data_IF_831995959996
#
_entry.id   IF_831995959996
#
_cell.length_a   1.000
_cell.length_b   1.000
_cell.length_c   1.000
_cell.angle_alpha   90.00
_cell.angle_beta   90.00
_cell.angle_gamma   90.00
#
_symmetry.space_group_name_H-M   'P 1'
#
loop_
_entity.id
_entity.type
_entity.pdbx_description
1 polymer ?
#
# COMPACT_ATOMS: atom_id res chain seq x y z
N UNK A 1 10.41 0.17 -6.28
CA UNK A 1 10.23 0.80 -5.49
C UNK A 1 9.99 2.34 -5.61
N UNK A 2 10.33 2.66 -6.79
CA UNK A 2 10.26 4.28 -7.19
C UNK A 2 9.02 4.61 -7.33
N UNK A 3 7.69 3.90 -7.93
CA UNK A 3 6.40 5.05 -7.19
C UNK A 3 6.08 5.06 -6.47
N UNK A 4 6.07 3.84 -5.09
CA UNK A 4 5.76 4.34 -3.60
C UNK A 4 7.25 5.51 -3.25
N UNK A 5 8.20 5.32 -3.61
CA UNK A 5 9.14 6.98 -3.07
C UNK A 5 8.49 8.36 -3.45
N UNK A 6 7.70 8.07 -5.19
CA UNK A 6 7.47 9.49 -5.22
C UNK A 6 5.64 9.62 -4.70
N UNK A 7 4.97 9.03 -4.11
CA UNK A 7 3.92 8.99 -3.71
C UNK A 7 4.22 9.84 -1.81
N UNK A 8 5.27 8.62 -1.29
CA UNK A 8 5.93 9.05 -0.37
C UNK A 8 6.40 10.51 0.45
N UNK A 9 7.09 10.99 -1.25
CA UNK A 9 7.36 12.29 -0.76
C UNK A 9 6.58 13.50 -1.58
N UNK A 10 5.44 13.11 -2.51
CA UNK A 10 4.95 14.07 -3.05
C UNK A 10 3.28 14.34 -2.47
N UNK A 11 2.99 13.71 -1.82
CA UNK A 11 1.87 13.34 -0.51
C UNK A 11 2.01 13.93 0.73
N UNK A 12 0.91 14.83 1.44
CA UNK A 12 1.18 15.63 2.26
C UNK A 12 0.34 14.70 3.52
N UNK A 13 -0.33 14.19 3.14
CA UNK A 13 -0.97 12.73 4.15
C UNK A 13 0.22 11.91 4.61
N UNK A 14 -0.30 11.30 5.85
CA UNK A 14 0.26 9.67 5.69
C UNK A 14 0.28 8.78 4.62
N UNK A 15 1.90 7.98 4.54
CA UNK A 15 2.07 7.25 3.29
C UNK A 15 2.14 5.57 4.40
N UNK A 16 1.33 4.80 4.43
CA UNK A 16 1.29 3.33 4.53
C UNK A 16 2.13 2.43 3.67
N UNK A 17 2.72 1.77 3.75
CA UNK A 17 3.69 1.04 2.63
C UNK A 17 3.68 -0.76 3.56
N UNK A 18 2.77 -1.28 2.13
CA UNK A 18 2.59 -3.04 2.54
C UNK A 18 3.59 -3.50 1.89
N UNK A 19 4.29 -3.94 2.24
CA UNK A 19 4.89 -5.34 1.94
C UNK A 19 5.32 -6.82 2.34
N UNK A 20 4.51 -7.61 1.98
CA UNK A 20 4.80 -8.98 2.76
C UNK A 20 6.15 -9.77 3.16
N UNK A 21 7.26 -9.71 2.30
CA UNK A 21 8.49 -10.22 2.47
C UNK A 21 9.48 -9.47 2.98
N UNK A 22 9.17 -8.08 3.60
CA UNK A 22 10.15 -6.87 4.39
C UNK A 22 10.12 -6.98 5.78
N UNK A 23 10.76 -6.71 6.73
CA UNK A 23 10.41 -6.55 7.94
C UNK A 23 10.59 -5.01 8.06
N UNK A 24 11.71 -4.74 8.02
CA UNK A 24 11.91 -3.12 8.04
C UNK A 24 12.45 -1.96 6.07
N UNK A 25 12.23 -0.99 6.15
CA UNK A 25 11.99 -0.25 5.12
C UNK A 25 12.97 0.02 4.69
N UNK A 26 13.71 0.05 3.12
CA UNK A 26 15.34 0.54 3.11
C UNK A 26 15.23 1.94 3.37
N UNK A 27 16.70 2.06 3.93
CA UNK A 27 16.76 3.49 4.32
C UNK A 27 16.18 4.72 3.30
N UNK A 28 16.52 4.51 2.32
CA UNK A 28 15.72 5.69 1.34
C UNK A 28 14.49 5.81 1.19
N UNK A 29 13.73 4.92 2.01
CA UNK A 29 12.05 5.39 2.47
C UNK A 29 11.96 5.98 4.49
N UNK A 30 13.35 6.43 4.77
CA UNK A 30 12.93 6.18 6.01
C UNK A 30 13.09 7.78 6.36
N UNK A 31 11.60 7.67 7.57
CA UNK A 31 10.81 8.93 7.25
C UNK A 31 9.87 9.70 6.84
N UNK A 32 9.52 8.69 5.41
CA UNK A 32 8.90 9.37 3.82
C UNK A 32 7.76 8.74 4.37
N UNK A 33 7.67 7.59 4.95
CA UNK A 33 6.25 6.80 4.86
C UNK A 33 6.72 5.69 6.18
N UNK A 34 5.59 5.26 6.27
CA UNK A 34 5.53 3.75 7.37
C UNK A 34 4.98 2.35 6.87
N UNK A 35 5.75 1.52 7.40
CA UNK A 35 5.95 0.00 7.19
C UNK A 35 4.56 -0.14 7.39
N UNK A 36 3.43 -0.68 7.07
CA UNK A 36 2.49 -1.56 7.91
C UNK A 36 1.99 -2.85 7.47
N UNK A 37 1.35 -3.45 8.25
CA UNK A 37 0.36 -4.69 7.93
C UNK A 37 -0.65 -4.45 6.66
N UNK A 38 -0.92 -5.79 6.08
CA UNK A 38 -2.01 -5.26 5.07
C UNK A 38 -3.57 -5.03 5.78
N UNK A 39 -4.09 -5.61 7.18
CA UNK A 39 -4.58 -5.14 7.94
C UNK A 39 -4.99 -3.88 7.98
N UNK A 40 -3.47 -2.71 8.30
CA UNK A 40 -3.61 -1.49 9.36
C UNK A 40 -4.09 -0.65 7.89
N UNK A 41 -3.21 -0.89 6.68
CA UNK A 41 -3.39 -0.57 5.71
C UNK A 41 -5.30 -0.19 4.77
N UNK A 42 -5.47 -1.45 5.01
CA UNK A 42 -6.71 -1.78 4.77
C UNK A 42 -7.95 -1.13 5.71
N UNK A 43 -7.68 -1.47 6.87
CA UNK A 43 -8.65 -0.27 7.93
C UNK A 43 -8.54 1.39 8.48
N UNK A 44 -7.49 1.85 8.06
CA UNK A 44 -7.17 3.59 8.21
C UNK A 44 -6.89 3.91 6.40
N UNK A 45 -6.52 3.41 5.33
CA UNK A 45 -6.00 4.28 4.14
C UNK A 45 -7.41 4.57 3.91
N UNK A 46 -7.44 5.59 3.34
CA UNK A 46 -8.33 6.58 2.66
C UNK A 46 -8.00 6.45 1.34
N UNK A 47 -7.13 6.44 0.88
CA UNK A 47 -6.80 6.02 -0.57
C UNK A 47 -6.03 4.40 -0.76
N UNK A 48 -6.24 3.41 -1.81
CA UNK A 48 -5.70 1.97 -1.39
C UNK A 48 -4.69 2.23 -3.24
N UNK A 49 -3.71 1.91 -3.26
CA UNK A 49 -2.63 1.74 -4.48
C UNK A 49 -1.98 0.63 -4.88
N UNK A 50 -2.58 -0.13 -5.52
CA UNK A 50 -1.84 -1.61 -5.88
C UNK A 50 -0.92 -1.32 -6.74
N UNK A 51 0.21 -1.27 -6.62
CA UNK A 51 1.55 -1.30 -7.64
C UNK A 51 2.35 -2.97 -7.48
N UNK A 52 1.45 -3.65 -7.19
CA UNK A 52 2.28 -5.36 -6.73
C UNK A 52 1.38 -5.97 -6.53
N UNK A 53 1.23 -7.33 -7.35
CA UNK A 53 0.23 -8.27 -7.32
C UNK A 53 0.97 -9.41 -6.37
N UNK A 54 1.41 -9.43 -5.05
CA UNK A 54 1.70 -10.41 -4.18
C UNK A 54 0.08 -11.31 -3.50
N UNK A 55 0.69 -12.49 -3.38
CA UNK A 55 -0.27 -13.64 -3.13
C UNK A 55 -0.93 -12.96 -1.98
N UNK A 56 -0.63 -12.86 -1.37
CA UNK A 56 -1.74 -11.77 -0.09
C UNK A 56 -2.32 -10.72 -0.05
N UNK A 57 -2.16 -10.35 -1.28
CA UNK A 57 -2.99 -9.71 -1.61
C UNK A 57 -4.16 -10.21 -2.62
N UNK A 58 -3.53 -11.28 -3.70
CA UNK A 58 -4.73 -11.63 -4.26
C UNK A 58 -5.71 -12.71 -3.40
N UNK A 59 -5.36 -12.92 -2.14
CA UNK A 59 -5.94 -13.71 -1.12
C UNK A 59 -7.38 -12.55 -0.59
N UNK A 60 -7.19 -11.19 -0.32
CA UNK A 60 -8.30 -10.27 -0.01
C UNK A 60 -9.10 -10.51 -1.37
N UNK A 61 -10.22 -11.03 -0.48
CA UNK A 61 -11.55 -10.84 -0.95
C UNK A 61 -12.02 -9.50 -1.77
N UNK A 62 -12.79 -9.41 -2.48
CA UNK A 62 -12.74 -8.36 -3.32
C UNK A 62 -13.81 -7.00 -1.86
N UNK A 63 -14.75 -7.61 -1.50
CA UNK A 63 -15.77 -7.34 -0.60
C UNK A 63 -14.56 -6.42 0.57
N UNK A 64 -13.57 -6.94 1.24
CA UNK A 64 -12.71 -6.42 2.22
C UNK A 64 -11.90 -5.35 1.98
N UNK A 65 -12.16 -4.80 0.44
CA UNK A 65 -11.70 -3.68 0.04
C UNK A 65 -12.23 -2.34 -0.30
N UNK A 66 -12.85 -1.47 1.06
CA UNK A 66 -14.22 -0.71 0.99
C UNK A 66 -13.36 0.59 1.19
N UNK A 67 -12.59 0.76 0.45
CA UNK A 67 -11.82 2.59 0.51
C UNK A 67 -12.57 2.71 -0.83
N UNK A 68 -12.94 4.32 -0.79
CA UNK A 68 -13.63 4.73 -1.93
C UNK A 68 -12.58 5.02 -3.10
N UNK A 69 -11.24 5.44 -2.45
CA UNK A 69 -10.51 5.79 -3.79
C UNK A 69 -9.66 4.37 -4.01
N UNK A 70 -9.39 3.58 -5.53
CA UNK A 70 -8.69 2.29 -5.58
C UNK A 70 -7.88 2.90 -7.05
N UNK A 71 -6.43 2.73 -6.66
CA UNK A 71 -5.71 2.84 -8.09
C UNK A 71 -4.90 1.24 -7.83
N UNK A 72 -5.57 0.27 -8.59
CA UNK A 72 -5.03 -1.05 -8.68
C UNK A 72 -4.25 -1.11 -10.42
N UNK A 73 -3.28 -1.07 -10.13
CA UNK A 73 -2.65 -1.19 -11.69
C UNK A 73 -2.08 -3.22 -12.26
N UNK A 74 -2.90 -3.80 -11.08
CA UNK A 74 -2.78 -5.03 -11.72
C UNK A 74 -4.20 -5.44 -11.62
N UNK A 75 -5.10 -5.09 -11.37
CA UNK A 75 -6.48 -5.94 -11.86
C UNK A 75 -7.06 -6.88 -10.75
N UNK A 76 -6.19 -6.62 -9.33
CA UNK A 76 -6.99 -7.81 -8.47
C UNK A 76 -8.01 -7.86 -7.72
N UNK A 77 -8.25 -6.11 -7.09
CA UNK A 77 -9.56 -5.77 -6.84
C UNK A 77 -10.50 -5.38 -7.56
N UNK A 78 -10.72 -5.90 -8.32
CA UNK A 78 -11.61 -4.85 -9.47
C UNK A 78 -12.83 -6.02 -9.31
#
# INVERSE_FOLDING_TARGET
MAIAMQIAAWHSGETLVVEPNIHQLPKKLDGLCTLASLSDALANADVLVMLVDHHEFKAVGGDSVTQAFIVDTKGVWR
#
